data_IF_688708439927
#
_entry.id   IF_688708439927
#
_cell.length_a   1.000
_cell.length_b   1.000
_cell.length_c   1.000
_cell.angle_alpha   90.00
_cell.angle_beta   90.00
_cell.angle_gamma   90.00
#
_symmetry.space_group_name_H-M   'P 1'
#
loop_
_entity.id
_entity.type
_entity.pdbx_description
1 polymer ?
#
# COMPACT_ATOMS: atom_id res chain seq x y z
N UNK A 1 -0.30 34.29 -77.93
CA UNK A 1 -1.24 34.96 -77.87
C UNK A 1 -1.99 35.04 -76.55
N UNK A 2 -2.04 36.04 -75.83
CA UNK A 2 -1.96 37.60 -76.26
C UNK A 2 -2.11 37.88 -74.30
N UNK A 3 -1.81 39.13 -73.70
CA UNK A 3 -1.82 39.41 -72.50
C UNK A 3 -3.15 40.11 -72.58
N UNK A 4 -3.44 40.06 -70.72
CA UNK A 4 -4.14 41.42 -70.05
C UNK A 4 -3.72 41.16 -68.84
N UNK A 5 -3.17 41.96 -68.08
CA UNK A 5 -3.25 43.04 -67.41
C UNK A 5 -3.81 43.30 -66.21
N UNK A 6 -3.00 43.25 -65.27
CA UNK A 6 -3.23 43.97 -63.82
C UNK A 6 -4.45 45.39 -63.42
N UNK A 7 -4.81 45.15 -62.40
CA UNK A 7 -5.65 46.57 -61.65
C UNK A 7 -6.76 46.12 -61.45
N UNK A 8 -7.06 46.31 -59.83
CA UNK A 8 -7.20 47.50 -59.23
C UNK A 8 -7.22 47.02 -57.24
N UNK A 9 -6.34 47.79 -56.85
CA UNK A 9 -6.40 48.07 -55.57
C UNK A 9 -7.91 48.46 -54.77
N UNK A 10 -8.70 47.60 -53.61
CA UNK A 10 -8.75 48.80 -52.81
C UNK A 10 -9.32 47.79 -51.56
N UNK A 11 -8.43 47.91 -50.21
CA UNK A 11 -9.22 48.36 -49.36
C UNK A 11 -10.88 47.45 -48.52
N UNK A 12 -10.55 46.80 -47.64
CA UNK A 12 -11.36 47.10 -46.59
C UNK A 12 -10.54 45.96 -45.43
N UNK A 13 -9.73 46.86 -44.60
CA UNK A 13 -9.62 45.80 -43.30
C UNK A 13 -10.80 45.39 -42.97
N UNK A 14 -11.21 44.16 -42.21
CA UNK A 14 -11.45 43.68 -41.10
C UNK A 14 -10.61 42.77 -40.16
N UNK A 15 -10.72 42.58 -39.22
CA UNK A 15 -10.06 42.51 -38.06
C UNK A 15 -10.23 40.97 -37.97
N UNK A 16 -9.59 40.08 -37.73
CA UNK A 16 -9.77 38.69 -36.51
C UNK A 16 -9.74 37.55 -37.12
N UNK A 17 -8.76 36.81 -37.24
CA UNK A 17 -8.18 35.67 -36.52
C UNK A 17 -7.66 34.84 -36.77
N UNK A 18 -6.13 34.92 -36.95
CA UNK A 18 -5.26 33.42 -36.90
C UNK A 18 -5.71 32.22 -36.96
N UNK A 19 -5.64 31.34 -37.21
CA UNK A 19 -6.34 29.93 -36.98
C UNK A 19 -4.87 29.34 -36.41
N UNK A 20 -5.11 29.55 -35.34
CA UNK A 20 -4.40 28.69 -34.33
C UNK A 20 -4.64 27.36 -34.48
N UNK A 21 -3.04 26.58 -35.04
CA UNK A 21 -3.21 25.13 -34.75
C UNK A 21 -3.61 24.16 -33.67
N UNK A 22 -4.85 23.63 -33.77
CA UNK A 22 -5.57 22.91 -32.90
C UNK A 22 -4.45 21.97 -32.13
N UNK A 23 -3.81 22.46 -30.99
CA UNK A 23 -3.13 21.96 -30.14
C UNK A 23 -3.86 20.78 -29.70
N UNK A 24 -3.68 19.53 -29.73
CA UNK A 24 -4.29 18.28 -29.70
C UNK A 24 -3.48 17.92 -27.67
N UNK A 25 -4.81 18.84 -26.80
CA UNK A 25 -4.03 18.57 -25.40
C UNK A 25 -5.44 17.23 -25.43
N UNK A 26 -4.10 16.21 -24.91
CA UNK A 26 -4.59 15.01 -24.07
C UNK A 26 -5.09 15.44 -22.75
N UNK A 27 -6.06 15.96 -22.47
CA UNK A 27 -6.70 16.40 -20.95
C UNK A 27 -7.26 14.64 -21.01
N UNK A 28 -5.91 14.17 -20.06
CA UNK A 28 -5.99 13.46 -19.28
C UNK A 28 -7.44 13.62 -18.20
N UNK A 29 -8.16 12.23 -17.94
CA UNK A 29 -10.03 12.36 -17.61
C UNK A 29 -9.54 12.89 -16.30
N UNK A 30 -10.45 14.01 -15.97
CA UNK A 30 -11.00 14.53 -14.81
C UNK A 30 -10.39 13.63 -13.30
N UNK A 31 -10.71 12.46 -13.13
CA UNK A 31 -10.24 11.70 -12.60
C UNK A 31 -9.02 11.34 -12.33
N UNK A 32 -8.47 11.60 -12.84
CA UNK A 32 -6.29 11.80 -13.14
C UNK A 32 -5.93 13.03 -12.60
N UNK A 33 -6.73 14.00 -12.59
CA UNK A 33 -6.30 15.33 -12.35
C UNK A 33 -6.84 15.05 -10.61
N UNK A 34 -7.75 14.96 -10.48
CA UNK A 34 -8.27 14.66 -8.95
C UNK A 34 -7.74 13.63 -8.40
N UNK A 35 -7.21 12.41 -8.74
CA UNK A 35 -5.95 11.29 -8.45
C UNK A 35 -4.32 12.30 -8.06
N UNK A 36 -4.06 12.94 -8.91
CA UNK A 36 -2.95 13.70 -9.20
C UNK A 36 -3.29 14.78 -7.52
N UNK A 37 -3.90 15.69 -7.71
CA UNK A 37 -4.55 16.48 -6.99
C UNK A 37 -4.49 15.92 -5.14
N UNK A 38 -5.36 14.80 -5.57
CA UNK A 38 -5.21 14.12 -3.82
C UNK A 38 -3.92 13.29 -3.77
N UNK A 39 -3.17 12.44 -4.22
CA UNK A 39 -1.89 12.45 -4.35
C UNK A 39 -0.94 12.88 -3.78
N UNK A 40 -0.50 14.46 -4.25
CA UNK A 40 0.27 15.50 -4.13
C UNK A 40 -0.39 15.86 -2.67
N UNK A 41 -1.18 16.34 -2.44
CA UNK A 41 -2.19 16.57 -1.51
C UNK A 41 -1.44 15.86 0.33
N UNK A 42 -1.64 14.06 -0.09
CA UNK A 42 -1.58 13.63 0.87
C UNK A 42 -0.13 13.01 0.82
N UNK A 43 1.06 13.49 -0.35
CA UNK A 43 2.52 13.38 -0.50
C UNK A 43 2.84 14.95 0.75
N UNK A 44 2.14 16.01 0.73
CA UNK A 44 2.66 17.16 1.32
C UNK A 44 2.19 16.78 2.96
N UNK A 45 0.63 16.33 3.30
CA UNK A 45 0.68 16.20 4.09
C UNK A 45 1.44 15.17 5.27
N UNK A 46 1.86 13.73 4.19
CA UNK A 46 3.42 13.18 4.62
C UNK A 46 4.13 13.78 5.20
N UNK A 47 4.84 14.63 4.07
CA UNK A 47 6.32 15.24 4.39
C UNK A 47 6.00 16.31 5.53
N UNK A 48 4.58 17.21 5.73
CA UNK A 48 4.54 17.68 6.55
C UNK A 48 4.29 16.95 8.16
N UNK A 49 3.96 16.36 8.25
CA UNK A 49 3.87 15.24 9.28
C UNK A 49 5.00 14.92 9.57
N UNK A 50 6.18 14.44 9.05
CA UNK A 50 7.77 13.85 8.57
C UNK A 50 8.52 15.39 9.80
N UNK A 51 8.10 16.35 8.83
CA UNK A 51 8.66 17.55 9.53
C UNK A 51 8.58 18.28 10.82
N UNK A 52 7.34 18.22 11.34
CA UNK A 52 6.77 18.40 12.56
C UNK A 52 7.26 17.66 13.72
N UNK A 53 7.42 16.48 13.16
CA UNK A 53 8.09 14.97 14.25
C UNK A 53 9.38 15.84 14.15
N UNK A 54 10.18 16.11 13.25
CA UNK A 54 11.75 16.27 13.38
C UNK A 54 11.87 17.54 14.51
N UNK A 55 10.88 18.48 14.19
CA UNK A 55 11.44 20.14 14.34
C UNK A 55 11.06 19.80 15.68
N UNK A 56 10.16 19.13 16.54
CA UNK A 56 10.38 18.63 17.63
C UNK A 56 11.22 17.47 18.53
N UNK A 57 11.94 16.87 17.87
CA UNK A 57 12.98 15.85 17.61
C UNK A 57 14.37 16.79 18.47
N UNK A 58 14.50 18.05 17.82
CA UNK A 58 15.64 18.54 18.35
C UNK A 58 15.96 19.21 19.57
N UNK A 59 14.68 19.16 20.31
CA UNK A 59 15.29 19.67 21.95
C UNK A 59 15.46 18.84 22.79
N UNK A 60 15.21 17.45 22.06
CA UNK A 60 15.53 16.23 24.00
C UNK A 60 16.92 15.44 22.83
N UNK A 61 18.00 16.01 22.55
CA UNK A 61 19.07 15.65 22.06
C UNK A 61 20.33 15.34 23.41
N UNK A 62 19.82 14.33 23.80
CA UNK A 62 20.88 13.41 25.03
C UNK A 62 20.34 12.37 25.48
N UNK A 63 20.13 11.35 24.65
CA UNK A 63 20.57 10.20 25.37
C UNK A 63 19.97 8.52 24.59
N UNK A 64 20.60 7.81 23.71
CA UNK A 64 20.11 6.71 23.28
C UNK A 64 19.42 6.41 21.97
N UNK A 65 19.31 5.00 21.46
CA UNK A 65 19.29 4.93 19.82
C UNK A 65 18.27 4.99 19.20
N UNK A 66 18.60 5.15 17.89
CA UNK A 66 17.18 5.93 16.96
C UNK A 66 16.42 4.60 16.17
N UNK A 67 16.03 3.73 17.16
CA UNK A 67 15.10 2.74 17.20
C UNK A 67 13.96 2.44 17.85
N UNK A 68 13.57 2.85 19.03
CA UNK A 68 13.09 2.94 19.98
C UNK A 68 11.44 3.93 20.25
N UNK A 69 11.47 4.85 19.27
CA UNK A 69 10.71 6.03 19.39
C UNK A 69 9.41 5.70 18.26
N UNK A 70 9.11 4.67 17.63
CA UNK A 70 8.01 4.85 16.56
C UNK A 70 6.90 4.86 17.99
N UNK A 71 5.82 6.46 17.47
CA UNK A 71 4.21 6.84 18.15
C UNK A 71 3.61 5.44 18.19
N UNK A 72 3.53 4.87 19.50
CA UNK A 72 2.26 3.62 19.41
C UNK A 72 1.53 4.01 18.08
N UNK A 73 0.52 4.55 17.88
CA UNK A 73 -0.35 4.73 16.66
C UNK A 73 0.62 3.99 15.38
N UNK A 74 1.74 4.56 15.29
CA UNK A 74 2.39 4.30 14.28
C UNK A 74 2.95 2.46 14.25
N UNK A 75 3.28 2.18 15.59
CA UNK A 75 3.56 0.81 15.65
C UNK A 75 2.25 -0.26 15.61
N UNK A 76 0.84 0.31 15.84
CA UNK A 76 0.06 -0.36 15.60
C UNK A 76 -0.49 -0.83 14.11
N UNK A 77 -0.37 0.81 13.62
CA UNK A 77 -0.54 0.89 11.98
C UNK A 77 0.33 0.07 11.13
N UNK A 78 1.36 -0.16 11.68
CA UNK A 78 2.58 -0.88 11.05
C UNK A 78 2.36 -2.15 11.14
N UNK A 79 2.01 -3.11 12.37
CA UNK A 79 1.53 -4.35 12.64
C UNK A 79 -0.04 -4.75 12.11
N UNK A 80 -0.75 -3.92 11.97
CA UNK A 80 -1.86 -4.36 11.24
C UNK A 80 -1.94 -4.04 9.96
N UNK A 81 -0.79 -3.23 9.41
CA UNK A 81 -0.89 -3.53 7.75
C UNK A 81 0.37 -4.83 7.44
N UNK A 82 1.00 -4.98 8.34
CA UNK A 82 1.43 -6.61 8.04
C UNK A 82 1.30 -7.65 8.33
N UNK A 83 0.08 -7.85 9.45
CA UNK A 83 -0.46 -8.89 9.49
C UNK A 83 -1.64 -8.93 8.34
N UNK A 84 -2.37 -7.87 8.01
CA UNK A 84 -3.38 -7.88 6.77
C UNK A 84 -2.18 -8.26 5.61
N UNK A 85 -1.45 -7.61 5.21
CA UNK A 85 -0.49 -8.22 4.17
C UNK A 85 0.08 -9.75 4.15
N UNK A 86 0.30 -10.32 5.16
CA UNK A 86 0.54 -11.61 5.46
C UNK A 86 -0.79 -12.33 5.75
N UNK A 87 -2.04 -11.90 6.25
CA UNK A 87 -3.35 -12.58 5.79
C UNK A 87 -3.72 -12.87 4.14
N UNK A 88 -3.18 -11.70 3.33
CA UNK A 88 -3.69 -11.59 2.28
C UNK A 88 -3.21 -12.55 1.11
N UNK A 89 -1.41 -12.75 1.79
CA UNK A 89 -0.76 -13.66 1.04
C UNK A 89 -1.44 -15.25 1.04
N UNK A 90 -1.34 -15.40 2.42
CA UNK A 90 -2.14 -16.77 2.94
C UNK A 90 -3.29 -17.05 2.36
N UNK A 91 -4.02 -16.28 2.44
CA UNK A 91 -5.38 -16.25 1.35
C UNK A 91 -5.40 -16.66 -0.27
N UNK A 92 -4.62 -15.63 -0.98
CA UNK A 92 -4.28 -16.19 -2.23
C UNK A 92 -3.55 -17.39 -2.07
N UNK A 93 -2.61 -18.21 -1.44
CA UNK A 93 -1.97 -19.11 -1.28
C UNK A 93 -3.03 -20.24 -1.17
N UNK A 94 -4.13 -20.39 -0.10
CA UNK A 94 -5.56 -20.74 0.05
C UNK A 94 -6.24 -21.45 -1.54
N UNK A 95 -6.23 -20.32 -1.98
CA UNK A 95 -7.17 -19.87 -3.14
C UNK A 95 -6.33 -21.20 -4.30
N UNK A 96 -5.16 -20.95 -4.45
CA UNK A 96 -4.48 -21.56 -5.23
C UNK A 96 -4.44 -23.08 -4.94
N UNK A 97 -4.49 -23.50 -3.81
CA UNK A 97 -4.61 -25.11 -3.41
C UNK A 97 -5.77 -24.98 -3.93
N UNK A 98 -6.61 -24.43 -3.82
CA UNK A 98 -7.96 -25.57 -3.47
C UNK A 98 -8.53 -25.35 -4.83
N UNK A 99 -8.22 -25.15 -5.65
CA UNK A 99 -8.17 -25.25 -7.77
C UNK A 99 -6.94 -25.94 -7.62
N UNK A 100 -5.77 -26.53 -7.15
CA UNK A 100 -4.73 -27.46 -7.26
C UNK A 100 -5.86 -28.71 -6.56
N UNK A 101 -6.10 -28.85 -5.71
CA UNK A 101 -6.68 -30.16 -4.64
C UNK A 101 -7.58 -31.08 -5.65
N UNK A 102 -8.78 -29.82 -5.99
CA UNK A 102 -9.73 -30.44 -7.17
C UNK A 102 -9.02 -30.99 -8.22
N UNK A 103 -7.88 -30.56 -8.84
CA UNK A 103 -7.28 -31.94 -9.54
C UNK A 103 -6.71 -32.81 -8.62
N UNK A 104 -6.52 -32.94 -7.67
CA UNK A 104 -5.24 -34.16 -7.34
C UNK A 104 -5.95 -34.90 -5.72
N UNK A 105 -6.63 -34.51 -4.74
CA UNK A 105 -7.67 -35.30 -3.92
C UNK A 105 -6.62 -35.38 -3.16
N UNK A 106 -5.57 -35.00 -2.47
CA UNK A 106 -4.03 -35.42 -1.74
C UNK A 106 -4.30 -35.18 -0.27
N UNK A 107 -3.89 -35.97 0.77
CA UNK A 107 -4.38 -35.55 1.81
C UNK A 107 -3.43 -34.48 2.60
N UNK A 108 -2.05 -34.84 1.73
CA UNK A 108 -1.04 -33.40 2.31
C UNK A 108 -1.39 -32.34 1.50
N UNK A 109 -2.31 -31.87 0.94
CA UNK A 109 -2.87 -30.58 0.79
C UNK A 109 -4.00 -30.16 1.68
N UNK A 110 -4.64 -30.96 2.42
CA UNK A 110 -6.18 -31.05 2.96
C UNK A 110 -5.04 -30.35 4.09
N UNK A 111 -4.26 -31.24 4.56
CA UNK A 111 -3.38 -30.80 5.83
C UNK A 111 -2.99 -29.02 5.70
N UNK A 112 -2.74 -28.73 4.76
CA UNK A 112 -1.80 -27.58 4.89
C UNK A 112 -2.73 -26.63 4.48
N UNK A 113 -3.87 -26.90 3.91
CA UNK A 113 -4.94 -25.99 3.75
C UNK A 113 -5.71 -25.79 5.25
N UNK A 114 -6.08 -26.80 5.85
CA UNK A 114 -6.40 -26.28 7.24
C UNK A 114 -5.62 -25.69 8.09
N UNK A 115 -4.04 -25.99 7.56
CA UNK A 115 -2.53 -24.52 8.59
C UNK A 115 -3.39 -23.46 8.11
N UNK A 116 -3.26 -23.25 6.86
CA UNK A 116 -3.37 -21.82 6.44
C UNK A 116 -5.06 -20.86 6.70
N UNK A 117 -5.83 -21.64 6.75
CA UNK A 117 -7.30 -21.09 7.37
C UNK A 117 -7.29 -21.35 8.72
N UNK A 118 -6.64 -22.08 9.64
CA UNK A 118 -6.46 -21.55 10.85
C UNK A 118 -5.83 -20.29 11.26
N UNK A 119 -4.28 -20.15 10.25
CA UNK A 119 -3.87 -18.73 10.53
C UNK A 119 -4.75 -17.85 10.13
N UNK A 120 -5.08 -17.85 8.64
CA UNK A 120 -6.35 -16.63 8.27
C UNK A 120 -6.76 -16.49 9.94
N UNK A 121 -8.11 -17.65 9.74
CA UNK A 121 -8.61 -16.85 11.02
C UNK A 121 -8.05 -16.22 12.52
N UNK A 122 -6.90 -16.66 12.77
CA UNK A 122 -6.02 -16.29 13.88
C UNK A 122 -5.47 -14.41 13.71
N UNK A 123 -5.32 -14.46 12.32
CA UNK A 123 -5.61 -12.91 11.92
C UNK A 123 -6.65 -12.41 11.65
N UNK A 124 -7.47 -12.69 11.42
CA UNK A 124 -8.82 -12.21 11.42
C UNK A 124 -9.06 -11.40 12.72
N UNK A 125 -8.98 -11.97 13.64
CA UNK A 125 -9.36 -12.26 15.24
C UNK A 125 -8.24 -10.78 15.53
N UNK A 126 -6.58 -11.56 14.93
CA UNK A 126 -6.01 -10.32 15.69
C UNK A 126 -5.56 -8.89 15.01
N UNK A 127 -5.90 -9.02 13.94
CA UNK A 127 -5.66 -7.31 13.28
C UNK A 127 -7.30 -6.48 14.10
N UNK A 128 -8.66 -7.10 13.88
CA UNK A 128 -9.58 -6.37 14.96
C UNK A 128 -9.11 -6.03 16.48
N UNK A 129 -8.34 -7.16 16.86
CA UNK A 129 -7.36 -6.86 18.20
C UNK A 129 -6.94 -5.25 18.28
N UNK A 130 -5.88 -5.54 17.57
CA UNK A 130 -4.91 -4.20 17.07
C UNK A 130 -5.21 -3.38 16.88
N UNK A 131 -6.12 -2.99 15.82
CA UNK A 131 -7.42 -2.01 15.16
C UNK A 131 -7.67 -1.25 16.31
N UNK A 132 -8.62 -2.16 17.58
CA UNK A 132 -9.27 -1.53 19.00
C UNK A 132 -8.09 -0.86 19.99
N UNK A 133 -7.09 -1.10 19.63
CA UNK A 133 -6.10 -0.92 21.04
C UNK A 133 -6.31 0.58 20.55
N UNK A 134 -7.05 1.75 21.71
CA UNK A 134 -7.37 2.36 22.48
C UNK A 134 -6.24 3.24 22.88
N UNK A 135 -5.35 4.15 21.48
CA UNK A 135 -4.08 4.49 22.26
C UNK A 135 -4.79 6.35 22.85
N UNK A 136 -5.68 6.66 22.90
CA UNK A 136 -5.72 7.82 23.28
C UNK A 136 -6.56 7.97 24.91
N UNK A 137 -6.52 6.32 25.23
CA UNK A 137 -6.73 6.11 26.78
C UNK A 137 -5.52 6.50 27.62
N UNK A 138 -6.29 7.28 28.87
CA UNK A 138 -4.88 7.39 30.22
C UNK A 138 -4.13 6.02 30.34
N UNK A 139 -3.24 6.12 30.07
CA UNK A 139 -2.25 5.05 30.81
C UNK A 139 -1.57 5.66 31.44
N UNK A 140 -1.14 4.55 32.46
CA UNK A 140 0.21 5.18 33.53
C UNK A 140 1.50 5.47 32.73
N UNK A 141 2.78 5.33 32.69
CA UNK A 141 3.76 5.24 32.00
C UNK A 141 4.14 3.95 31.85
N UNK A 142 4.41 3.00 32.89
CA UNK A 142 4.58 2.10 32.80
C UNK A 142 3.90 0.98 32.26
N UNK A 143 2.34 1.02 31.59
CA UNK A 143 1.38 0.76 31.12
C UNK A 143 1.51 0.67 29.51
N UNK A 144 2.02 2.04 29.26
CA UNK A 144 2.23 2.50 27.82
C UNK A 144 3.65 2.10 27.69
N UNK A 145 4.40 2.06 28.02
CA UNK A 145 5.74 1.09 28.00
C UNK A 145 5.50 -0.21 27.52
N UNK A 146 4.86 -1.06 28.92
CA UNK A 146 4.46 -2.67 28.01
C UNK A 146 3.70 -2.84 26.92
N UNK A 147 3.19 -2.36 26.60
CA UNK A 147 2.05 -2.17 24.99
C UNK A 147 3.30 -1.87 24.14
N UNK A 148 4.20 -0.93 24.04
CA UNK A 148 4.51 -0.23 23.14
C UNK A 148 5.83 -1.58 23.13
N UNK A 149 6.92 -2.23 24.02
CA UNK A 149 7.35 -3.37 23.81
C UNK A 149 6.14 -4.39 23.29
N UNK A 150 5.48 -5.13 23.58
CA UNK A 150 4.39 -5.88 23.10
C UNK A 150 4.25 -6.03 21.47
N UNK A 151 3.59 -4.47 21.39
CA UNK A 151 3.63 -4.22 19.57
C UNK A 151 4.94 -4.16 18.84
N UNK A 152 5.95 -4.39 19.50
CA UNK A 152 7.65 -4.29 19.04
C UNK A 152 7.68 -5.74 18.79
N UNK A 153 7.50 -6.32 19.53
CA UNK A 153 8.06 -8.02 19.76
C UNK A 153 6.33 -8.66 18.19
N UNK A 154 5.32 -8.27 18.29
CA UNK A 154 4.44 -8.75 17.49
C UNK A 154 4.95 -8.26 16.26
N UNK A 155 5.25 -6.90 15.98
CA UNK A 155 5.73 -6.70 14.71
C UNK A 155 7.25 -7.46 14.23
N UNK A 156 7.93 -7.79 14.67
CA UNK A 156 9.32 -8.34 15.06
C UNK A 156 8.61 -9.85 14.70
N UNK A 157 7.44 -10.23 15.07
CA UNK A 157 7.40 -12.00 14.71
C UNK A 157 6.51 -12.05 13.58
N UNK A 158 5.79 -10.78 13.18
CA UNK A 158 5.83 -11.01 11.62
C UNK A 158 6.07 -10.20 10.60
N UNK A 159 7.72 -10.14 10.58
CA UNK A 159 8.26 -10.12 10.05
C UNK A 159 9.49 -11.39 9.52
N UNK A 160 9.63 -12.03 11.06
CA UNK A 160 10.16 -13.52 10.73
C UNK A 160 9.22 -14.39 9.79
N UNK A 161 7.98 -14.35 10.38
CA UNK A 161 6.63 -14.71 9.62
C UNK A 161 7.19 -15.03 8.10
N UNK A 162 7.39 -13.72 7.32
CA UNK A 162 7.39 -13.93 5.92
C UNK A 162 8.66 -15.11 5.91
N UNK A 163 9.50 -14.97 6.24
CA UNK A 163 10.93 -16.42 5.49
C UNK A 163 9.79 -17.36 5.36
N UNK A 164 8.65 -18.11 6.66
CA UNK A 164 7.96 -19.17 6.70
C UNK A 164 6.40 -19.18 5.77
N UNK A 165 6.17 -17.76 5.14
CA UNK A 165 4.92 -17.52 4.12
C UNK A 165 5.74 -18.30 2.73
N UNK A 166 7.06 -17.76 3.13
CA UNK A 166 7.85 -17.92 1.15
C UNK A 166 7.88 -19.11 1.38
N UNK A 167 8.48 -20.30 2.52
CA UNK A 167 8.36 -21.86 2.11
C UNK A 167 7.30 -22.46 2.39
N UNK A 168 6.08 -21.41 2.49
CA UNK A 168 4.82 -22.21 2.16
C UNK A 168 4.22 -22.13 0.53
N UNK A 169 4.62 -20.90 0.50
CA UNK A 169 4.37 -20.81 -1.08
C UNK A 169 4.87 -21.33 -2.04
N UNK A 170 6.48 -22.36 -1.84
CA UNK A 170 7.21 -22.53 -2.39
C UNK A 170 6.72 -24.44 -2.48
N UNK A 171 6.05 -24.65 -1.49
CA UNK A 171 5.20 -25.97 -1.09
C UNK A 171 4.03 -26.20 -1.95
N UNK A 172 3.46 -24.71 -1.69
CA UNK A 172 2.05 -25.24 -2.50
C UNK A 172 2.50 -25.15 -4.14
N UNK A 173 3.41 -24.62 -4.51
CA UNK A 173 3.86 -24.51 -5.80
C UNK A 173 4.87 -26.00 -6.23
N UNK A 174 5.57 -26.72 -5.50
CA UNK A 174 5.70 -28.26 -5.89
C UNK A 174 4.85 -28.98 -5.91
N UNK A 175 4.09 -29.12 -4.78
CA UNK A 175 2.68 -29.26 -4.72
C UNK A 175 1.73 -29.05 -6.21
N UNK A 176 1.64 -27.84 -6.44
CA UNK A 176 0.90 -28.05 -7.76
C UNK A 176 1.57 -28.49 -9.11
N UNK A 177 3.10 -28.42 -9.31
CA UNK A 177 4.07 -28.85 -10.16
C UNK A 177 3.34 -30.54 -10.30
N UNK A 178 3.52 -31.09 -9.14
CA UNK A 178 3.43 -32.75 -9.09
C UNK A 178 1.87 -33.37 -9.26
N UNK A 179 0.87 -32.39 -9.16
CA UNK A 179 -0.34 -32.74 -9.83
C UNK A 179 -0.65 -33.05 -11.65
N UNK A 180 0.28 -32.21 -12.05
CA UNK A 180 0.53 -32.39 -13.65
C UNK A 180 1.61 -34.24 -14.48
N UNK A 181 1.93 -34.27 -13.50
CA UNK A 181 2.43 -35.42 -13.26
C UNK A 181 1.48 -36.94 -13.29
#
# INVERSE_FOLDING_TARGET
>A
MSDKTNGLQNRKQKKGIPILRRYRGNSLPLLYKVILIYGVTLLVLVSLGRYFVAERGQDTQDSLPIQDSLPILDLKVSLAGKMATNRARLQLMRSKLIEAEWRAHNRRYQILLDQIEERIDYYDMSIDDVININVLESYSPEDMKALRAALNESLRSEMEYEDILDEYQLLVLKLMLNVHR
#
